data_IF_010039445375
#
_entry.id   IF_010039445375
#
_cell.length_a   1.000
_cell.length_b   1.000
_cell.length_c   1.000
_cell.angle_alpha   90.00
_cell.angle_beta   90.00
_cell.angle_gamma   90.00
#
_symmetry.space_group_name_H-M   'P 1'
#
loop_
_entity.id
_entity.type
_entity.pdbx_description
1 polymer ?
#
# COMPACT_ATOMS: atom_id res chain seq x y z
N UNK A 1 -8.04 16.65 -0.77
CA UNK A 1 -7.45 18.15 -0.51
C UNK A 1 -6.31 18.01 -0.67
N UNK A 2 -4.98 19.21 -1.22
CA UNK A 2 -3.92 19.20 -1.17
C UNK A 2 -2.85 18.79 -0.30
N UNK A 3 -2.01 18.42 -0.46
CA UNK A 3 -0.87 18.59 0.59
C UNK A 3 -0.39 20.03 1.13
N UNK A 4 -0.27 20.28 1.98
CA UNK A 4 -0.14 21.31 2.84
C UNK A 4 -0.19 21.34 4.50
N UNK A 5 0.37 22.33 4.85
CA UNK A 5 1.30 22.37 6.85
C UNK A 5 1.07 23.69 6.76
N UNK A 6 0.98 23.95 7.87
CA UNK A 6 2.04 25.14 8.84
C UNK A 6 2.98 24.12 10.05
N UNK A 7 3.41 25.21 10.24
CA UNK A 7 4.76 25.03 11.17
C UNK A 7 5.66 26.13 11.80
N UNK A 8 5.38 26.05 12.96
CA UNK A 8 6.17 27.28 13.83
C UNK A 8 7.66 26.72 14.52
N UNK A 9 8.30 27.49 14.26
CA UNK A 9 9.75 26.99 14.52
C UNK A 9 10.59 27.57 15.42
N UNK A 10 11.03 27.71 16.52
CA UNK A 10 12.04 28.27 17.28
C UNK A 10 12.91 27.80 17.90
N UNK A 11 13.67 28.60 18.51
CA UNK A 11 14.84 27.79 19.71
C UNK A 11 14.06 26.99 20.76
N UNK A 12 12.71 27.19 21.05
CA UNK A 12 11.72 26.85 21.95
C UNK A 12 11.48 25.36 22.21
N UNK A 13 10.97 24.84 20.89
CA UNK A 13 10.22 24.05 20.18
C UNK A 13 9.65 24.48 18.47
N UNK A 14 8.84 23.49 18.26
CA UNK A 14 8.28 23.01 16.75
C UNK A 14 6.49 22.68 17.58
N UNK A 15 5.98 23.51 16.64
CA UNK A 15 4.26 23.01 16.16
C UNK A 15 4.31 23.13 14.90
N UNK A 16 3.11 21.72 14.51
CA UNK A 16 3.06 21.49 13.53
C UNK A 16 1.68 21.13 13.34
N UNK A 17 1.22 21.75 12.40
CA UNK A 17 -0.28 21.70 11.73
C UNK A 17 -0.56 20.67 10.35
N UNK A 18 -0.70 19.63 10.27
CA UNK A 18 -0.90 19.28 9.20
C UNK A 18 -2.15 17.96 8.89
N UNK A 19 -2.98 17.58 8.33
CA UNK A 19 -3.75 16.37 7.95
C UNK A 19 -2.87 15.49 6.97
N UNK A 20 -1.93 14.72 8.38
CA UNK A 20 -1.31 13.79 8.06
C UNK A 20 -2.06 12.41 8.52
N UNK A 21 -1.59 11.28 8.18
CA UNK A 21 -2.16 9.55 8.32
C UNK A 21 -1.19 9.27 9.32
N UNK A 22 0.26 9.95 9.05
CA UNK A 22 1.31 9.38 10.02
C UNK A 22 2.20 10.33 11.03
N UNK A 23 1.37 10.23 12.45
CA UNK A 23 1.92 11.60 13.22
C UNK A 23 3.40 10.95 13.66
N UNK A 24 3.54 10.28 13.68
CA UNK A 24 4.89 9.72 14.16
C UNK A 24 6.14 9.95 13.40
N UNK A 25 5.95 9.44 11.96
CA UNK A 25 7.07 10.38 10.86
C UNK A 25 6.57 11.61 10.97
N UNK A 26 5.40 12.12 10.84
CA UNK A 26 5.97 14.11 11.21
C UNK A 26 6.59 14.42 11.71
N UNK A 27 6.43 13.98 13.45
CA UNK A 27 7.15 14.05 14.17
C UNK A 27 8.46 13.96 14.39
N UNK A 28 9.08 13.12 13.50
CA UNK A 28 10.46 12.43 13.01
C UNK A 28 11.28 13.08 11.87
N UNK A 29 10.34 13.49 10.93
CA UNK A 29 10.75 14.59 10.33
C UNK A 29 10.91 15.98 10.39
N UNK A 30 9.81 16.26 11.53
CA UNK A 30 10.15 17.66 11.98
C UNK A 30 11.90 17.75 13.51
N UNK A 31 11.86 16.71 13.71
CA UNK A 31 12.90 16.25 14.50
C UNK A 31 14.53 16.78 13.68
N UNK A 32 14.43 15.92 12.46
CA UNK A 32 15.22 15.79 11.21
C UNK A 32 15.96 17.57 10.97
N UNK A 33 14.63 18.15 10.32
CA UNK A 33 14.60 18.98 10.24
C UNK A 33 15.20 20.02 10.81
N UNK A 34 14.35 20.15 12.27
CA UNK A 34 14.85 21.35 13.16
C UNK A 34 16.29 20.97 13.98
N UNK A 35 16.47 19.55 14.00
CA UNK A 35 17.14 19.40 15.09
C UNK A 35 16.78 19.34 16.44
N UNK A 36 15.60 19.80 16.85
CA UNK A 36 15.41 19.56 17.92
C UNK A 36 14.93 18.11 18.59
N UNK A 37 14.78 18.50 19.89
CA UNK A 37 14.93 16.48 20.43
C UNK A 37 12.95 16.73 20.63
N UNK A 38 12.98 15.10 20.74
CA UNK A 38 11.43 14.77 20.03
C UNK A 38 10.54 15.28 21.18
N UNK A 39 10.54 15.82 22.42
CA UNK A 39 9.84 16.29 23.36
C UNK A 39 9.44 17.75 22.90
N UNK A 40 10.59 18.39 22.24
CA UNK A 40 9.95 19.88 21.76
C UNK A 40 9.15 20.13 20.47
N UNK A 41 9.10 18.67 19.18
CA UNK A 41 7.92 18.48 18.46
C UNK A 41 6.65 18.30 19.26
N UNK A 42 5.51 19.09 18.60
CA UNK A 42 4.22 18.94 18.68
C UNK A 42 3.26 19.29 17.46
N UNK A 43 2.66 17.76 17.04
CA UNK A 43 1.57 17.50 15.71
C UNK A 43 0.56 17.74 16.25
N UNK A 44 -0.19 18.95 15.67
CA UNK A 44 -1.46 19.03 15.85
C UNK A 44 -1.78 18.27 14.79
N UNK A 45 -2.42 17.60 15.00
CA UNK A 45 -3.23 16.55 13.28
C UNK A 45 -4.37 17.40 13.48
N UNK A 46 -4.89 17.91 11.96
CA UNK A 46 -5.57 18.51 11.96
C UNK A 46 -6.79 17.52 10.82
N UNK A 47 -8.15 17.83 10.52
CA UNK A 47 -9.30 16.90 10.33
C UNK A 47 -8.47 17.21 8.96
N UNK A 48 -8.63 15.78 7.98
CA UNK A 48 -8.27 15.56 6.59
C UNK A 48 -8.70 15.39 5.56
N UNK A 49 -8.77 15.90 4.74
CA UNK A 49 -9.83 16.04 3.33
C UNK A 49 -9.72 14.96 2.43
N UNK A 50 -9.43 13.79 3.13
CA UNK A 50 -9.14 12.29 2.32
C UNK A 50 -7.24 12.59 2.27
N UNK A 51 -6.85 11.15 2.53
CA UNK A 51 -5.33 10.80 2.09
C UNK A 51 -5.08 9.58 1.23
N UNK A 52 -5.91 8.51 1.20
CA UNK A 52 -6.00 7.37 0.99
C UNK A 52 -4.40 6.67 0.49
N UNK A 53 -3.50 7.11 1.37
CA UNK A 53 -2.01 6.23 1.30
C UNK A 53 -0.95 7.37 1.12
N UNK A 54 -1.36 8.82 0.27
CA UNK A 54 -0.41 9.74 0.06
C UNK A 54 -0.15 10.37 0.96
N UNK A 55 -0.82 10.90 1.94
CA UNK A 55 -0.81 11.89 3.43
C UNK A 55 0.17 10.80 4.51
N UNK A 56 0.29 9.37 4.55
CA UNK A 56 1.58 8.67 5.06
C UNK A 56 2.72 9.56 4.98
N UNK A 57 3.05 9.74 3.99
CA UNK A 57 4.32 10.20 3.73
C UNK A 57 4.20 11.88 3.52
N UNK A 58 5.39 12.38 5.18
CA UNK A 58 5.53 13.21 5.82
C UNK A 58 6.23 14.41 4.61
N UNK A 59 6.48 13.59 3.72
CA UNK A 59 7.54 14.84 2.34
C UNK A 59 6.97 16.21 2.55
N UNK A 60 5.52 16.69 2.64
CA UNK A 60 5.01 17.97 2.31
C UNK A 60 5.16 18.66 3.30
N UNK A 61 5.31 17.87 4.50
CA UNK A 61 5.73 18.81 5.73
C UNK A 61 7.00 19.81 6.47
N UNK A 62 7.98 18.98 4.86
CA UNK A 62 9.04 19.40 5.19
C UNK A 62 9.50 20.82 4.34
N UNK A 63 8.71 21.33 3.77
CA UNK A 63 8.59 22.66 3.19
C UNK A 63 8.28 23.64 4.02
N UNK A 64 6.99 23.50 4.94
CA UNK A 64 6.36 24.40 5.76
C UNK A 64 7.62 24.69 6.95
N UNK A 65 7.78 23.47 7.55
CA UNK A 65 9.36 23.40 8.59
C UNK A 65 10.53 24.21 8.00
N UNK A 66 11.37 24.32 7.06
CA UNK A 66 12.34 24.98 6.48
C UNK A 66 12.16 26.48 6.35
N UNK A 67 10.35 26.53 5.82
CA UNK A 67 10.41 28.16 6.12
C UNK A 67 10.34 28.10 7.10
N UNK A 68 9.85 27.91 8.46
CA UNK A 68 9.42 28.15 9.71
C UNK A 68 10.75 28.26 10.04
N UNK A 69 11.82 27.53 9.61
CA UNK A 69 12.84 27.37 10.43
C UNK A 69 13.91 28.52 10.01
N UNK A 70 13.69 28.92 8.87
CA UNK A 70 14.44 30.01 8.29
C UNK A 70 14.18 31.49 8.40
N UNK A 71 13.09 31.58 8.82
CA UNK A 71 12.42 33.29 9.13
C UNK A 71 11.96 33.46 10.76
N UNK A 72 11.73 32.57 11.29
CA UNK A 72 11.53 32.42 12.44
C UNK A 72 9.79 32.43 12.79
N UNK A 73 9.52 32.78 12.04
CA UNK A 73 7.99 33.24 11.91
C UNK A 73 6.90 32.07 11.79
N UNK A 74 5.87 31.60 11.98
CA UNK A 74 4.40 30.68 11.98
C UNK A 74 4.08 30.81 9.80
N UNK A 75 4.57 29.83 9.20
CA UNK A 75 4.95 29.10 8.01
C UNK A 75 3.49 28.56 7.24
N UNK A 76 2.78 28.97 6.90
CA UNK A 76 1.78 28.03 6.39
C UNK A 76 2.21 27.66 4.48
N UNK A 77 2.48 26.62 4.18
CA UNK A 77 2.92 26.11 2.76
C UNK A 77 1.56 24.97 2.43
N UNK A 78 0.92 25.04 1.20
CA UNK A 78 0.26 24.73 0.75
C UNK A 78 0.48 24.07 -0.85
N UNK A 79 0.07 23.71 -1.78
CA UNK A 79 0.33 22.81 -2.86
C UNK A 79 -0.28 23.28 -3.72
N UNK A 80 -0.13 23.88 -4.99
CA UNK A 80 -1.29 23.60 -5.62
C UNK A 80 -1.69 22.39 -5.74
N UNK A 81 -3.00 22.56 -6.74
CA UNK A 81 -3.63 20.77 -6.82
C UNK A 81 -2.33 20.51 -8.42
N UNK A 82 -2.07 21.70 -9.33
CA UNK A 82 -0.98 21.10 -10.54
C UNK A 82 0.22 20.69 -10.07
N UNK A 83 1.27 21.14 -8.87
CA UNK A 83 2.19 20.72 -7.94
C UNK A 83 2.04 19.22 -7.23
N UNK A 84 0.56 19.64 -6.54
CA UNK A 84 -0.13 18.00 -6.07
C UNK A 84 -0.24 17.00 -6.93
N UNK A 85 -0.28 16.84 -8.07
CA UNK A 85 -0.12 15.89 -9.35
C UNK A 85 0.79 15.98 -9.83
N UNK A 86 1.64 16.97 -10.45
CA UNK A 86 3.53 16.61 -10.64
C UNK A 86 4.05 15.99 -9.90
N UNK A 87 3.91 16.58 -8.68
CA UNK A 87 5.12 15.92 -7.55
C UNK A 87 4.68 14.68 -6.31
N UNK A 88 3.03 13.76 -6.94
CA UNK A 88 2.52 13.43 -6.09
C UNK A 88 3.39 11.70 -6.00
N UNK A 89 3.28 11.09 -5.15
CA UNK A 89 3.52 9.50 -4.89
C UNK A 89 2.26 8.31 -5.99
N UNK A 90 3.07 7.61 -7.05
CA UNK A 90 1.81 7.23 -8.00
C UNK A 90 1.88 5.93 -7.38
N UNK A 91 0.67 5.44 -7.97
CA UNK A 91 0.28 4.24 -7.64
C UNK A 91 1.58 3.10 -8.34
N UNK A 92 2.22 1.77 -7.43
CA UNK A 92 3.08 1.23 -7.82
C UNK A 92 2.89 0.17 -9.30
N UNK A 93 2.90 0.37 -10.16
CA UNK A 93 2.90 -0.52 -11.44
C UNK A 93 3.56 -1.63 -11.62
N UNK A 94 2.75 -2.70 -11.62
CA UNK A 94 3.54 -4.13 -11.80
C UNK A 94 2.74 -5.00 -12.50
N UNK A 95 3.68 -5.91 -12.98
CA UNK A 95 4.02 -7.27 -14.10
C UNK A 95 3.76 -8.28 -13.33
N UNK A 96 2.80 -9.22 -13.20
CA UNK A 96 2.60 -10.20 -12.76
C UNK A 96 2.31 -11.49 -13.44
N UNK A 97 2.88 -12.12 -13.28
CA UNK A 97 2.99 -13.51 -14.43
C UNK A 97 2.61 -14.83 -12.88
N UNK A 98 1.23 -15.30 -13.80
CA UNK A 98 0.80 -16.94 -12.97
C UNK A 98 0.78 -17.83 -13.53
N UNK A 99 1.35 -19.11 -13.42
CA UNK A 99 0.84 -20.09 -13.69
C UNK A 99 0.38 -21.04 -12.62
N UNK A 100 -0.49 -21.58 -13.39
CA UNK A 100 -1.53 -22.57 -12.48
C UNK A 100 -1.40 -24.18 -12.91
N UNK A 101 -1.35 -25.02 -12.00
CA UNK A 101 -1.02 -26.41 -12.13
C UNK A 101 -2.55 -26.70 -11.72
N UNK A 102 -3.52 -27.24 -12.77
CA UNK A 102 -4.58 -28.25 -12.63
C UNK A 102 -4.57 -29.78 -12.05
N UNK A 103 -5.31 -29.92 -11.48
CA UNK A 103 -5.23 -31.40 -10.91
C UNK A 103 -6.04 -32.55 -12.53
N UNK A 104 -6.26 -33.48 -12.40
CA UNK A 104 -7.18 -34.44 -12.96
C UNK A 104 -8.67 -34.19 -12.94
N UNK A 105 -8.98 -33.44 -12.35
CA UNK A 105 -10.99 -33.12 -12.25
C UNK A 105 -10.28 -31.72 -12.88
N UNK A 106 -9.25 -31.01 -13.27
CA UNK A 106 -9.78 -29.47 -13.59
C UNK A 106 -9.34 -28.87 -12.54
N UNK A 107 -9.24 -28.94 -11.39
CA UNK A 107 -9.59 -27.90 -10.17
C UNK A 107 -8.20 -27.52 -10.47
N UNK A 108 -7.61 -26.25 -9.72
CA UNK A 108 -6.45 -25.27 -8.67
C UNK A 108 -5.90 -26.49 -8.02
N UNK A 109 -4.80 -26.93 -8.21
CA UNK A 109 -4.05 -27.52 -7.11
C UNK A 109 -2.69 -27.01 -6.96
N UNK A 110 -2.03 -26.26 -7.80
CA UNK A 110 -0.81 -25.54 -7.51
C UNK A 110 -0.68 -24.25 -8.49
N UNK A 111 0.15 -22.87 -7.60
CA UNK A 111 -0.48 -21.62 -8.55
C UNK A 111 1.25 -21.23 -8.11
N UNK A 112 1.76 -20.84 -9.22
CA UNK A 112 3.60 -19.93 -9.49
C UNK A 112 3.16 -18.76 -10.01
N UNK A 113 3.42 -18.20 -8.80
CA UNK A 113 3.44 -16.16 -9.17
C UNK A 113 4.70 -15.51 -8.54
N UNK A 114 5.18 -14.70 -9.92
CA UNK A 114 6.42 -13.76 -10.36
C UNK A 114 5.58 -12.27 -10.22
N UNK A 115 5.75 -11.57 -9.21
CA UNK A 115 5.80 -10.21 -9.09
C UNK A 115 6.62 -9.34 -9.02
N UNK A 116 6.82 -8.40 -10.40
CA UNK A 116 8.03 -7.37 -10.56
C UNK A 116 7.30 -6.12 -10.84
N UNK A 117 7.72 -5.32 -9.53
CA UNK A 117 7.13 -4.10 -9.28
C UNK A 117 8.08 -3.12 -8.45
N UNK A 118 7.64 -1.75 -8.48
CA UNK A 118 8.66 -0.93 -7.38
C UNK A 118 7.80 -0.90 -6.23
N UNK A 119 8.58 -1.12 -4.89
CA UNK A 119 8.35 -0.85 -3.38
C UNK A 119 7.93 0.19 -3.09
N UNK A 120 6.62 0.45 -2.52
CA UNK A 120 5.99 1.72 -1.84
C UNK A 120 6.44 2.17 -0.51
N UNK A 121 6.90 0.84 0.00
CA UNK A 121 7.81 1.16 1.43
C UNK A 121 8.76 1.80 1.20
N UNK A 122 9.52 1.46 0.04
CA UNK A 122 11.16 1.80 0.15
C UNK A 122 11.42 3.21 0.05
N UNK A 123 11.04 4.46 -0.37
CA UNK A 123 11.35 6.08 -0.11
C UNK A 123 11.52 5.95 1.31
N UNK A 124 10.00 5.48 1.75
CA UNK A 124 9.86 6.11 3.29
C UNK A 124 10.91 5.57 4.22
N UNK A 125 11.88 3.67 3.82
CA UNK A 125 12.76 3.67 4.27
C UNK A 125 14.25 3.96 4.07
N UNK A 126 14.50 4.86 2.60
CA UNK A 126 15.15 5.84 2.65
C UNK A 126 15.28 6.45 2.79
N UNK A 127 14.28 6.94 3.21
CA UNK A 127 14.25 8.64 4.21
C UNK A 127 14.44 8.45 5.80
N UNK A 128 13.68 7.29 6.36
CA UNK A 128 13.57 6.93 7.59
C UNK A 128 15.05 6.13 8.54
N UNK A 129 15.32 5.37 7.27
CA UNK A 129 16.26 4.57 8.05
C UNK A 129 15.68 3.05 9.11
N UNK A 130 15.08 3.45 10.07
CA UNK A 130 14.98 2.76 11.01
C UNK A 130 13.25 2.05 11.20
N UNK A 131 12.99 2.31 10.34
CA UNK A 131 11.32 2.25 10.84
C UNK A 131 10.97 0.38 10.28
N UNK A 132 11.44 0.12 9.39
CA UNK A 132 11.32 -0.94 8.60
C UNK A 132 11.92 -2.10 8.54
N UNK A 133 11.72 -3.63 8.48
CA UNK A 133 12.26 -4.49 8.58
C UNK A 133 13.88 -4.30 7.71
N UNK A 134 15.04 -5.04 8.35
CA UNK A 134 16.42 -4.82 7.43
C UNK A 134 16.97 -5.25 5.98
N UNK A 135 15.79 -6.65 6.14
CA UNK A 135 15.54 -7.35 4.53
C UNK A 135 15.40 -6.62 3.75
N UNK A 136 14.06 -4.93 3.48
CA UNK A 136 13.91 -4.05 2.79
C UNK A 136 14.91 -3.44 2.65
N UNK A 137 16.19 -3.11 3.33
CA UNK A 137 17.14 -2.07 2.99
C UNK A 137 18.32 -3.19 2.09
N UNK A 138 18.47 -4.57 2.73
CA UNK A 138 19.67 -5.87 2.30
C UNK A 138 19.06 -6.18 0.82
N UNK A 139 18.27 -6.46 0.69
CA UNK A 139 17.69 -7.28 -0.63
C UNK A 139 16.01 -6.67 -1.47
N UNK A 140 15.71 -5.77 -0.94
CA UNK A 140 14.25 -4.67 -1.54
C UNK A 140 13.27 -5.48 -1.37
N UNK A 141 13.33 -7.14 -0.18
CA UNK A 141 11.99 -7.25 -0.07
C UNK A 141 11.32 -6.75 0.64
N UNK A 142 9.79 -5.89 -0.35
CA UNK A 142 8.74 -5.57 0.75
C UNK A 142 7.17 -6.25 1.21
N UNK A 143 6.76 -6.40 1.79
CA UNK A 143 5.84 -7.68 1.88
C UNK A 143 4.84 -6.96 1.54
N UNK A 144 4.52 -5.89 2.05
CA UNK A 144 3.19 -4.79 1.39
C UNK A 144 2.89 -4.85 0.38
N UNK A 145 3.49 -5.05 -0.87
CA UNK A 145 3.83 -5.57 -2.39
C UNK A 145 3.03 -6.62 -2.57
N UNK A 146 3.34 -7.33 -1.97
CA UNK A 146 2.52 -8.73 -2.14
C UNK A 146 1.06 -9.24 -1.25
N UNK A 147 0.69 -8.79 -0.56
CA UNK A 147 -0.42 -8.37 0.25
C UNK A 147 -1.58 -8.58 -1.21
N UNK A 148 -2.52 -9.26 -0.68
CA UNK A 148 -3.15 -9.60 -1.62
C UNK A 148 -2.72 -10.95 -2.09
N UNK A 149 -1.94 -10.99 -2.44
CA UNK A 149 -1.25 -12.78 -3.37
C UNK A 149 -1.03 -13.57 -2.36
N UNK A 150 0.09 -13.74 -1.64
CA UNK A 150 0.09 -14.66 -0.29
C UNK A 150 -0.71 -14.26 1.04
N UNK A 151 -1.02 -13.10 0.99
CA UNK A 151 -2.01 -12.69 2.57
C UNK A 151 -3.62 -13.33 2.02
N UNK A 152 -4.06 -13.23 1.01
CA UNK A 152 -5.27 -14.13 0.58
C UNK A 152 -5.41 -15.25 1.22
N UNK A 153 -4.41 -15.83 1.05
CA UNK A 153 -3.74 -17.74 0.96
C UNK A 153 -3.54 -17.88 3.04
N UNK A 154 -2.63 -17.25 3.83
CA UNK A 154 -2.09 -17.48 4.74
C UNK A 154 -2.89 -16.19 6.01
N UNK A 155 -3.54 -15.16 5.59
CA UNK A 155 -4.15 -14.46 6.94
C UNK A 155 -5.72 -14.27 6.65
N UNK A 156 -6.41 -14.90 7.23
CA UNK A 156 -7.88 -15.28 7.01
C UNK A 156 -8.06 -15.41 5.74
N UNK A 157 -7.75 -16.89 4.85
CA UNK A 157 -8.91 -17.84 4.12
C UNK A 157 -9.59 -17.43 3.19
N UNK A 158 -8.95 -16.50 2.38
CA UNK A 158 -9.48 -16.33 0.66
C UNK A 158 -9.43 -17.68 -0.13
N UNK A 159 -8.27 -18.43 -0.45
CA UNK A 159 -7.93 -19.28 -1.37
C UNK A 159 -7.21 -19.93 -0.84
N UNK A 160 -7.61 -21.70 -0.78
CA UNK A 160 -6.99 -22.73 0.43
C UNK A 160 -6.49 -23.47 -1.11
N UNK A 161 -5.41 -22.51 -1.73
CA UNK A 161 -4.49 -23.05 -2.73
C UNK A 161 -3.71 -24.50 -2.15
N UNK A 162 -3.76 -25.80 -3.03
CA UNK A 162 -2.23 -26.90 -1.87
C UNK A 162 -1.44 -25.96 -2.21
N UNK A 163 -0.49 -25.82 -2.97
CA UNK A 163 0.53 -25.66 -3.76
C UNK A 163 0.97 -23.78 -3.98
N UNK A 164 1.09 -23.01 -3.11
CA UNK A 164 1.95 -21.70 -3.03
C UNK A 164 2.67 -21.32 -3.48
N UNK A 165 3.16 -20.92 -4.71
CA UNK A 165 4.31 -20.02 -4.28
C UNK A 165 4.32 -18.59 -5.09
N UNK A 166 5.31 -17.80 -4.05
CA UNK A 166 4.85 -16.51 -4.47
C UNK A 166 6.27 -15.52 -4.34
N UNK A 167 6.97 -15.16 -5.68
CA UNK A 167 7.90 -14.42 -6.15
C UNK A 167 8.04 -13.00 -5.96
N UNK A 168 8.50 -12.22 -5.51
CA UNK A 168 8.42 -10.68 -5.74
C UNK A 168 9.84 -10.12 -5.89
N UNK A 169 9.97 -9.61 -7.02
CA UNK A 169 11.10 -9.30 -7.91
C UNK A 169 11.29 -7.40 -7.78
N UNK A 170 11.82 -7.23 -6.71
CA UNK A 170 11.91 -5.59 -6.88
C UNK A 170 12.45 -5.03 -7.96
N UNK A 171 11.83 -3.96 -8.46
CA UNK A 171 12.00 -3.23 -9.72
C UNK A 171 12.13 -1.63 -9.53
N UNK A 172 13.31 -1.39 -9.88
CA UNK A 172 13.43 0.43 -10.10
C UNK A 172 12.71 1.27 -11.14
N UNK A 173 12.06 1.78 -10.82
CA UNK A 173 11.63 3.25 -11.76
C UNK A 173 11.67 4.48 -11.57
N UNK A 174 11.80 5.05 -12.36
CA UNK A 174 12.05 6.75 -12.39
C UNK A 174 11.00 7.67 -12.21
N UNK A 175 9.60 6.99 -11.59
CA UNK A 175 8.79 7.17 -11.14
C UNK A 175 8.49 7.48 -9.35
N UNK A 176 8.50 8.46 -8.94
CA UNK A 176 8.00 8.28 -7.57
C UNK A 176 6.88 7.32 -7.35
N UNK A 177 6.91 6.16 -6.33
CA UNK A 177 5.67 5.65 -5.69
C UNK A 177 5.46 5.84 -4.39
N UNK A 178 4.47 5.04 -4.01
CA UNK A 178 4.33 5.67 -2.24
C UNK A 178 2.55 4.72 -2.58
N UNK A 179 2.14 4.66 -1.08
CA UNK A 179 1.09 4.25 -0.50
C UNK A 179 -0.06 4.75 -1.08
N UNK A 180 -1.10 3.61 -1.83
CA UNK A 180 -2.41 4.18 -1.87
C UNK A 180 -3.31 2.58 -1.78
N UNK A 181 -4.61 3.52 -1.58
CA UNK A 181 -5.60 2.48 -1.14
C UNK A 181 -5.31 1.31 -1.73
N UNK A 182 -5.57 0.28 -0.63
CA UNK A 182 -5.45 -1.45 -1.39
C UNK A 182 -3.81 -1.87 -1.12
N UNK A 183 -2.95 -0.71 -1.12
CA UNK A 183 -1.30 -1.46 -1.07
C UNK A 183 -1.02 -2.25 -2.31
N UNK A 184 -0.62 -3.61 -2.08
CA UNK A 184 -0.41 -4.45 -2.81
C UNK A 184 -1.82 -5.40 -3.10
N UNK A 185 -2.87 -4.80 -2.74
CA UNK A 185 -4.00 -5.90 -3.11
C UNK A 185 -4.36 -5.33 -4.35
N UNK A 186 -4.52 -4.34 -4.48
CA UNK A 186 -5.09 -3.85 -5.85
C UNK A 186 -4.78 -4.25 -6.88
N UNK A 187 -3.18 -4.27 -7.06
CA UNK A 187 -2.74 -5.06 -8.27
C UNK A 187 -3.04 -6.59 -8.45
N UNK A 188 -2.31 -6.98 -7.18
CA UNK A 188 -3.00 -8.93 -6.56
C UNK A 188 -4.06 -9.05 -7.05
N UNK A 189 -5.30 -8.62 -6.85
CA UNK A 189 -6.29 -9.40 -6.62
C UNK A 189 -7.14 -8.87 -7.53
N UNK A 190 -6.94 -7.53 -8.44
CA UNK A 190 -6.73 -7.72 -9.77
C UNK A 190 -5.81 -9.26 -10.76
N UNK A 191 -4.93 -9.20 -10.74
CA UNK A 191 -4.44 -10.58 -11.63
C UNK A 191 -4.79 -11.71 -10.84
N UNK A 192 -5.18 -11.93 -9.42
CA UNK A 192 -5.25 -13.24 -9.49
C UNK A 192 -6.70 -13.77 -9.54
N UNK A 193 -8.00 -12.81 -9.32
CA UNK A 193 -8.91 -13.02 -9.95
C UNK A 193 -9.17 -12.71 -11.48
N UNK A 194 -8.65 -12.47 -12.36
CA UNK A 194 -8.50 -12.36 -13.24
C UNK A 194 -7.90 -13.42 -13.78
N UNK A 195 -7.24 -14.79 -13.37
CA UNK A 195 -6.27 -15.61 -13.47
C UNK A 195 -7.50 -17.08 -12.83
N UNK A 196 -8.11 -16.80 -12.06
CA UNK A 196 -9.21 -17.40 -11.17
C UNK A 196 -10.35 -18.17 -12.47
N UNK A 197 -10.83 -16.56 -13.54
CA UNK A 197 -11.60 -17.16 -14.47
C UNK A 197 -11.01 -17.42 -15.87
N UNK A 198 -9.98 -17.46 -16.48
CA UNK A 198 -8.92 -18.09 -16.99
C UNK A 198 -9.02 -19.52 -16.66
N UNK A 199 -8.70 -19.76 -15.76
CA UNK A 199 -8.94 -20.91 -15.19
C UNK A 199 -10.11 -21.87 -14.92
N UNK A 200 -11.09 -20.96 -14.83
CA UNK A 200 -12.58 -21.76 -14.87
C UNK A 200 -12.72 -21.90 -16.40
N UNK A 201 -12.32 -20.87 -17.73
CA UNK A 201 -12.65 -21.01 -18.36
C UNK A 201 -11.84 -22.06 -19.28
N UNK A 202 -10.64 -22.19 -18.90
CA UNK A 202 -9.71 -23.47 -19.36
C UNK A 202 -10.43 -24.87 -18.86
N UNK A 203 -11.14 -24.75 -17.47
CA UNK A 203 -10.89 -26.32 -17.27
C UNK A 203 -12.29 -26.52 -17.38
N UNK A 204 -13.62 -25.88 -17.90
CA UNK A 204 -15.27 -25.57 -18.17
C UNK A 204 -15.53 -25.94 -16.53
N UNK A 205 -15.27 -25.06 -15.53
CA UNK A 205 -15.44 -25.05 -14.09
C UNK A 205 -16.51 -23.63 -14.31
N UNK A 206 -17.52 -23.69 -13.44
CA UNK A 206 -18.59 -22.78 -13.06
C UNK A 206 -17.18 -21.51 -12.38
N UNK A 207 -17.44 -20.52 -12.47
CA UNK A 207 -16.35 -19.70 -11.82
C UNK A 207 -16.82 -19.24 -10.45
N UNK A 208 -18.04 -19.67 -9.86
CA UNK A 208 -18.55 -19.24 -8.54
C UNK A 208 -18.15 -20.80 -7.89
N UNK A 209 -18.28 -22.06 -8.77
CA UNK A 209 -18.00 -22.85 -7.77
C UNK A 209 -16.25 -23.61 -7.98
N UNK A 210 -15.50 -23.15 -8.52
CA UNK A 210 -13.99 -23.07 -8.53
C UNK A 210 -13.66 -22.05 -7.49
N UNK A 211 -13.70 -20.84 -7.20
CA UNK A 211 -13.96 -20.15 -5.82
C UNK A 211 -14.55 -20.70 -4.80
N UNK A 212 -16.00 -21.15 -4.56
CA UNK A 212 -16.26 -21.57 -3.84
C UNK A 212 -14.92 -23.01 -2.80
N UNK A 213 -15.02 -23.95 -4.00
CA UNK A 213 -13.97 -24.83 -3.51
C UNK A 213 -13.10 -24.20 -3.20
N UNK A 214 -12.39 -23.18 -3.27
CA UNK A 214 -10.86 -22.52 -2.69
C UNK A 214 -11.43 -21.99 -1.50
N UNK A 215 -12.62 -21.70 -1.42
CA UNK A 215 -12.81 -20.20 -0.16
C UNK A 215 -13.38 -21.51 0.78
N UNK A 216 -13.07 -22.73 0.64
CA UNK A 216 -13.84 -23.65 1.88
C UNK A 216 -13.59 -23.64 3.33
N UNK A 217 -12.20 -22.78 3.72
CA UNK A 217 -11.62 -23.03 4.90
C UNK A 217 -11.89 -21.42 5.23
N UNK A 218 -13.02 -20.84 4.73
CA UNK A 218 -13.80 -19.22 4.70
C UNK A 218 -14.98 -19.12 5.00
N UNK A 219 -16.17 -19.57 6.04
CA UNK A 219 -17.37 -19.68 6.01
C UNK A 219 -18.04 -18.23 5.46
N UNK A 220 -17.41 -16.88 6.42
CA UNK A 220 -17.48 -15.60 5.34
C UNK A 220 -17.63 -15.46 4.21
N UNK A 221 -16.17 -15.27 3.88
CA UNK A 221 -16.54 -15.24 2.32
C UNK A 221 -17.45 -16.30 1.49
N UNK A 222 -17.44 -17.20 1.83
CA UNK A 222 -18.39 -18.40 1.47
C UNK A 222 -19.99 -17.59 1.25
N UNK A 223 -20.48 -17.06 2.58
CA UNK A 223 -21.68 -16.49 2.24
C UNK A 223 -21.86 -15.41 1.79
N UNK A 224 -20.54 -14.36 1.23
CA UNK A 224 -20.55 -13.53 0.50
C UNK A 224 -21.41 -13.85 -0.91
N UNK A 225 -20.14 -14.74 -1.40
CA UNK A 225 -20.30 -15.46 -2.62
C UNK A 225 -21.69 -15.93 -2.88
N UNK A 226 -22.33 -16.75 -1.85
CA UNK A 226 -23.60 -17.33 -2.14
C UNK A 226 -24.37 -16.32 -1.94
N UNK A 227 -24.55 -14.79 -1.50
CA UNK A 227 -25.24 -13.85 -1.16
C UNK A 227 -25.52 -13.40 -2.55
N UNK A 228 -24.31 -13.16 -3.16
CA UNK A 228 -24.11 -12.17 -4.54
C UNK A 228 -24.64 -13.36 -5.75
N UNK A 229 -24.24 -14.43 -5.69
CA UNK A 229 -24.94 -15.96 -6.83
C UNK A 229 -26.64 -15.64 -6.54
N UNK A 230 -27.20 -15.42 -5.69
CA UNK A 230 -28.35 -15.36 -5.20
C UNK A 230 -28.74 -14.01 -5.62
N UNK A 231 -28.30 -12.80 -5.55
CA UNK A 231 -28.99 -11.45 -5.85
C UNK A 231 -28.69 -11.13 -7.16
N UNK A 232 -27.75 -11.61 -8.54
CA UNK A 232 -27.23 -11.66 -9.05
C UNK A 232 -28.25 -12.35 -10.65
N UNK A 233 -28.55 -13.44 -9.55
CA UNK A 233 -29.63 -14.60 -10.62
C UNK A 233 -28.51 -15.45 -11.25
N UNK A 234 -27.33 -15.41 -11.00
CA UNK A 234 -26.38 -16.60 -11.42
C UNK A 234 -26.82 -18.02 -12.02
N UNK A 235 -26.44 -18.12 -12.89
CA UNK A 235 -27.32 -19.77 -13.79
C UNK A 235 -27.91 -19.50 -14.64
#
# INVERSE_FOLDING_TARGET
>A
EPPGATAHVTEEGCDVWAPTQGQDFTAWVATMVTQLPPEKIRVHTTYLGGGFGRKSNPDFVVHALIAAKATGQPVKVTWSRTEDIQHDEYLPPFRIRLTAGLDASGMLNALSVRLAGPSPSRPIVDMLGSFFPPWMAENGFDWATCVGMFDFSSRAGSYAIPDLKVNYVPTEIPVPVGFWRSIGTVHNAFALESAMDEIAHASGVDPIDLRRSLLRKNPRALKVLDRVEQASGWG
#
